data_IF_840689907114
#
_entry.id   IF_840689907114
#
_cell.length_a   1.000
_cell.length_b   1.000
_cell.length_c   1.000
_cell.angle_alpha   90.00
_cell.angle_beta   90.00
_cell.angle_gamma   90.00
#
_symmetry.space_group_name_H-M   'P 1'
#
loop_
_entity.id
_entity.type
_entity.pdbx_description
1 polymer ?
#
# COMPACT_ATOMS: atom_id res chain seq x y z
N UNK A 1 23.15 -9.58 -1.08
CA UNK A 1 22.04 -9.67 -0.81
C UNK A 1 20.77 -8.69 -0.66
N UNK A 2 19.88 -8.17 -1.27
CA UNK A 2 18.74 -7.76 -1.44
C UNK A 2 17.59 -8.21 -0.67
N UNK A 3 17.04 -7.87 0.91
CA UNK A 3 16.42 -8.54 1.16
C UNK A 3 14.76 -7.63 0.97
N UNK A 4 14.01 -8.27 -0.01
CA UNK A 4 13.03 -7.74 -0.18
C UNK A 4 11.52 -8.01 0.60
N UNK A 5 11.51 -7.02 2.02
CA UNK A 5 11.00 -7.29 3.18
C UNK A 5 9.22 -6.88 2.73
N UNK A 6 8.28 -7.42 3.00
CA UNK A 6 7.10 -6.79 3.08
C UNK A 6 6.39 -6.45 4.00
N UNK A 7 7.17 -5.42 4.45
CA UNK A 7 7.08 -4.58 6.02
C UNK A 7 6.08 -4.67 6.19
N UNK A 8 5.16 -5.66 7.33
CA UNK A 8 4.36 -4.73 8.61
C UNK A 8 5.88 -4.97 9.92
N UNK A 9 6.97 -4.29 9.43
CA UNK A 9 8.09 -3.87 11.18
C UNK A 9 8.80 -5.24 11.16
N UNK A 10 9.90 -5.30 9.83
CA UNK A 10 11.26 -5.41 11.28
C UNK A 10 11.80 -4.55 11.98
N UNK A 11 11.78 -4.81 13.17
CA UNK A 11 13.18 -4.13 13.58
C UNK A 11 14.03 -5.13 14.61
N UNK A 12 15.42 -4.52 14.89
CA UNK A 12 16.14 -5.08 16.01
C UNK A 12 15.66 -6.06 17.56
N UNK A 13 16.25 -6.94 17.50
CA UNK A 13 15.97 -8.17 18.64
C UNK A 13 15.56 -6.77 20.60
N UNK A 14 16.33 -6.16 20.37
CA UNK A 14 16.51 -4.83 21.09
C UNK A 14 15.10 -3.72 21.48
N UNK A 15 14.02 -3.87 20.63
CA UNK A 15 13.03 -3.15 20.34
C UNK A 15 11.80 -3.98 19.75
N UNK A 16 11.52 -5.17 20.92
CA UNK A 16 10.20 -5.86 20.45
C UNK A 16 9.09 -4.59 21.17
N UNK A 17 8.52 -4.05 20.39
CA UNK A 17 7.21 -4.09 20.52
C UNK A 17 6.25 -5.13 20.38
N UNK A 18 6.71 -5.89 21.38
CA UNK A 18 5.59 -7.49 21.61
C UNK A 18 4.20 -6.59 21.87
N UNK A 19 3.43 -6.60 21.07
CA UNK A 19 1.77 -7.05 21.31
C UNK A 19 1.03 -8.13 21.80
N UNK A 20 1.57 -8.44 22.99
CA UNK A 20 1.45 -10.27 23.71
C UNK A 20 0.11 -9.85 23.57
N UNK A 21 -0.85 -11.16 22.99
CA UNK A 21 -2.04 -10.84 22.76
C UNK A 21 -3.47 -10.23 22.05
N UNK A 22 -3.42 -9.63 21.05
CA UNK A 22 -4.28 -8.61 20.45
C UNK A 22 -4.59 -9.33 18.87
N UNK A 23 -5.72 -9.87 18.70
CA UNK A 23 -6.80 -10.49 17.53
C UNK A 23 -6.58 -9.81 16.75
N UNK A 24 -5.50 -8.50 16.55
CA UNK A 24 -5.65 -7.65 15.46
C UNK A 24 -4.02 -7.84 14.97
N UNK A 25 -3.28 -8.35 14.94
CA UNK A 25 -1.86 -8.78 14.46
C UNK A 25 -2.15 -9.05 13.26
N UNK A 26 -2.42 -8.58 12.28
CA UNK A 26 -2.28 -9.01 10.90
C UNK A 26 -1.29 -10.05 10.54
N UNK A 27 -1.59 -10.86 9.64
CA UNK A 27 -0.24 -12.03 9.35
C UNK A 27 0.93 -11.59 8.67
N UNK A 28 1.85 -12.64 8.74
CA UNK A 28 3.07 -11.75 8.27
C UNK A 28 3.98 -13.19 7.85
N UNK A 29 4.61 -12.85 6.61
CA UNK A 29 5.67 -13.75 6.00
C UNK A 29 6.51 -12.73 5.48
N UNK A 30 7.86 -13.80 5.19
CA UNK A 30 8.93 -13.36 4.69
C UNK A 30 9.40 -14.08 3.87
N UNK A 31 9.92 -13.62 2.77
CA UNK A 31 10.58 -14.69 1.53
C UNK A 31 11.61 -14.08 1.35
N UNK A 32 12.89 -14.83 1.27
CA UNK A 32 14.04 -14.54 0.38
C UNK A 32 13.93 -14.31 -0.99
N UNK A 33 14.48 -13.02 -1.65
CA UNK A 33 14.19 -13.35 -3.15
C UNK A 33 15.73 -13.34 -3.50
N UNK A 34 16.39 -14.31 -4.68
CA UNK A 34 17.31 -14.11 -5.34
C UNK A 34 17.50 -13.05 -5.95
N UNK A 35 18.96 -12.76 -6.96
CA UNK A 35 19.15 -11.31 -8.10
C UNK A 35 17.89 -11.77 -9.05
N UNK A 36 17.88 -12.73 -9.33
CA UNK A 36 16.86 -12.68 -10.57
C UNK A 36 15.29 -12.36 -10.45
N UNK A 37 14.77 -13.12 -9.22
CA UNK A 37 13.18 -12.31 -8.39
C UNK A 37 13.65 -10.92 -8.18
N UNK A 38 14.78 -10.79 -7.69
CA UNK A 38 14.45 -9.45 -7.44
C UNK A 38 14.68 -7.90 -8.89
N UNK A 39 15.47 -8.91 -9.77
CA UNK A 39 15.50 -8.36 -11.11
C UNK A 39 14.20 -7.85 -12.03
N UNK A 40 13.23 -9.06 -11.66
CA UNK A 40 11.92 -9.42 -12.25
C UNK A 40 11.38 -8.42 -11.30
N UNK A 41 10.68 -8.40 -10.31
CA UNK A 41 9.87 -7.36 -9.66
C UNK A 41 10.43 -5.81 -9.93
N UNK A 42 11.68 -5.79 -9.92
CA UNK A 42 12.21 -4.03 -10.14
C UNK A 42 12.07 -3.79 -11.86
N UNK A 43 11.90 -4.96 -12.78
CA UNK A 43 11.62 -5.01 -14.07
C UNK A 43 9.93 -4.41 -14.21
N UNK A 44 8.89 -5.19 -13.24
CA UNK A 44 7.38 -5.20 -13.42
C UNK A 44 7.28 -3.65 -12.51
N UNK A 45 7.73 -3.17 -11.37
CA UNK A 45 7.95 -1.84 -11.32
C UNK A 45 8.00 -0.71 -12.06
N UNK A 46 9.34 -0.98 -12.93
CA UNK A 46 9.46 0.48 -13.63
C UNK A 46 8.91 0.19 -15.17
N UNK A 47 7.88 -1.48 -15.32
CA UNK A 47 6.87 -1.34 -16.26
C UNK A 47 6.08 -0.81 -15.81
N UNK A 48 5.40 -0.45 -15.45
CA UNK A 48 3.95 0.29 -14.06
C UNK A 48 4.80 1.66 -13.53
N UNK A 49 5.51 2.48 -14.44
CA UNK A 49 6.27 3.51 -14.51
C UNK A 49 6.40 4.09 -12.54
N UNK A 50 6.90 2.85 -11.64
CA UNK A 50 7.32 3.27 -10.66
C UNK A 50 8.26 4.44 -10.39
N UNK A 51 9.43 4.23 -11.14
CA UNK A 51 10.53 5.14 -11.00
C UNK A 51 9.95 6.29 -11.79
N UNK A 52 9.45 6.92 -12.21
CA UNK A 52 8.40 8.25 -12.97
C UNK A 52 8.00 9.19 -11.47
N UNK A 53 7.44 10.10 -12.28
CA UNK A 53 7.62 10.79 -11.02
C UNK A 53 6.07 10.73 -10.05
N UNK A 54 5.70 10.83 -8.92
CA UNK A 54 4.98 10.27 -8.27
C UNK A 54 3.57 11.69 -8.53
N UNK A 55 2.05 10.83 -8.68
CA UNK A 55 1.23 11.68 -8.90
C UNK A 55 0.65 12.37 -7.92
N UNK A 56 1.43 13.83 -8.04
CA UNK A 56 1.48 14.77 -6.84
C UNK A 56 -0.08 15.46 -6.93
N UNK A 57 -0.74 15.55 -6.20
CA UNK A 57 -2.00 16.16 -5.40
C UNK A 57 -3.21 14.77 -5.52
N UNK A 58 -2.89 13.77 -6.20
CA UNK A 58 -3.55 12.32 -6.05
C UNK A 58 -3.87 12.19 -4.34
N UNK A 59 -5.57 12.30 -4.53
CA UNK A 59 -5.82 11.77 -3.10
C UNK A 59 -6.15 10.15 -3.07
N UNK A 60 -5.49 9.21 -1.97
CA UNK A 60 -5.85 8.31 -1.36
C UNK A 60 -6.90 8.32 -0.73
N UNK A 61 -8.00 7.78 -1.28
CA UNK A 61 -9.19 7.39 -0.23
C UNK A 61 -9.17 6.20 0.26
N UNK A 62 -9.38 6.34 1.78
CA UNK A 62 -9.22 4.89 2.65
C UNK A 62 -10.15 3.88 1.97
N UNK A 63 -11.04 4.10 1.07
CA UNK A 63 -12.78 3.87 1.44
C UNK A 63 -12.35 2.73 -0.03
N UNK A 64 -11.53 3.50 -0.57
CA UNK A 64 -11.19 2.95 -2.34
C UNK A 64 -9.88 1.63 -2.15
N UNK A 65 -9.77 1.53 -3.82
CA UNK A 65 -8.27 0.26 -3.79
C UNK A 65 -7.31 1.42 -4.72
N UNK A 66 -6.06 1.28 -3.99
CA UNK A 66 -4.91 1.89 -4.39
C UNK A 66 -3.50 0.94 -3.64
N UNK A 67 -2.50 1.37 -5.15
CA UNK A 67 -0.88 0.88 -4.32
C UNK A 67 -0.52 1.87 -3.98
N UNK A 68 0.63 1.86 -3.39
CA UNK A 68 1.69 2.78 -3.01
C UNK A 68 2.72 1.69 -2.89
N UNK A 69 4.27 2.09 -3.18
CA UNK A 69 5.14 1.80 -3.50
C UNK A 69 6.48 2.45 -2.51
N UNK A 70 7.08 2.19 -1.55
CA UNK A 70 8.25 3.32 -1.47
C UNK A 70 9.26 2.44 -1.03
N UNK A 71 10.35 2.25 -1.74
CA UNK A 71 11.82 2.23 -1.82
C UNK A 71 12.85 2.95 -1.66
N UNK A 72 13.97 2.31 -1.00
CA UNK A 72 15.29 2.77 -1.78
C UNK A 72 16.10 2.46 -2.64
N UNK A 73 16.43 3.29 -3.60
CA UNK A 73 17.18 2.29 -4.58
C UNK A 73 18.48 3.10 -5.12
N UNK A 74 20.01 2.95 -4.74
CA UNK A 74 21.01 3.51 -5.60
C UNK A 74 21.14 5.23 -4.72
N UNK A 75 20.67 4.96 -3.34
CA UNK A 75 20.93 6.12 -2.72
C UNK A 75 19.85 7.42 -2.86
N UNK A 76 18.75 6.72 -3.31
CA UNK A 76 17.76 7.73 -3.70
C UNK A 76 16.81 6.95 -3.39
N UNK A 77 15.35 7.37 -2.97
CA UNK A 77 14.19 7.18 -2.53
C UNK A 77 12.68 7.79 -3.65
N UNK A 78 12.62 6.70 -3.81
CA UNK A 78 11.28 6.66 -4.59
C UNK A 78 10.11 6.31 -4.23
N UNK A 79 9.41 6.21 -4.26
CA UNK A 79 7.50 6.43 -3.95
C UNK A 79 7.03 6.75 -5.61
N UNK A 80 5.72 5.89 -5.49
CA UNK A 80 4.66 6.20 -6.74
C UNK A 80 3.41 5.53 -6.08
N UNK A 81 2.24 6.23 -6.27
CA UNK A 81 1.23 5.88 -6.00
C UNK A 81 0.28 5.62 -7.09
N UNK A 82 -0.87 4.51 -6.90
CA UNK A 82 -1.53 4.10 -8.05
C UNK A 82 -3.38 4.14 -7.68
N UNK A 83 -4.18 4.31 -8.28
CA UNK A 83 -5.78 4.53 -8.13
C UNK A 83 -6.51 3.75 -8.41
N UNK A 84 -7.50 3.21 -8.14
CA UNK A 84 -8.56 2.30 -8.71
C UNK A 84 -9.63 3.51 -8.73
N UNK A 85 -10.91 3.75 -9.47
CA UNK A 85 -10.28 2.96 -11.12
C UNK A 85 -9.40 4.07 -11.83
N UNK A 86 -8.26 3.36 -12.64
CA UNK A 86 -7.45 4.55 -13.34
C UNK A 86 -6.62 3.65 -14.42
N UNK A 87 -6.48 3.78 -15.80
CA UNK A 87 -5.40 2.94 -17.06
C UNK A 87 -4.46 2.56 -16.15
N UNK A 88 -3.63 3.76 -15.22
CA UNK A 88 -2.26 3.14 -15.08
C UNK A 88 -2.74 2.00 -13.95
N UNK A 89 -3.68 2.12 -13.04
CA UNK A 89 -3.99 1.36 -12.49
C UNK A 89 -4.42 0.04 -12.62
N UNK A 90 -4.99 -0.28 -13.57
CA UNK A 90 -4.78 -1.61 -14.50
C UNK A 90 -4.20 -1.93 -15.16
N UNK A 91 -3.08 -1.16 -15.33
CA UNK A 91 -1.93 -1.53 -16.73
C UNK A 91 -0.67 -1.97 -15.51
N UNK A 92 -0.82 -1.91 -14.30
CA UNK A 92 0.15 -2.67 -13.60
C UNK A 92 0.24 -4.13 -13.55
N UNK A 93 2.11 -4.25 -13.66
CA UNK A 93 3.03 -5.48 -13.94
C UNK A 93 3.09 -6.48 -12.48
N UNK A 94 3.48 -5.00 -11.60
CA UNK A 94 4.27 -5.68 -10.18
C UNK A 94 3.14 -6.85 -9.35
N UNK A 95 1.77 -6.17 -9.40
CA UNK A 95 1.16 -7.21 -8.24
C UNK A 95 1.01 -8.80 -8.38
N UNK A 96 1.27 -8.63 -10.17
CA UNK A 96 1.20 -11.11 -10.23
C UNK A 96 2.66 -11.29 -9.75
N UNK A 97 3.64 -10.14 -9.82
CA UNK A 97 5.11 -10.72 -9.35
C UNK A 97 5.12 -10.70 -7.81
N UNK A 98 4.55 -10.04 -7.09
CA UNK A 98 4.32 -9.91 -5.88
C UNK A 98 3.44 -10.73 -5.14
N UNK A 99 2.10 -11.53 -5.65
CA UNK A 99 1.67 -12.55 -5.34
C UNK A 99 2.25 -14.00 -5.12
N UNK A 100 3.39 -14.16 -5.97
CA UNK A 100 4.10 -15.63 -5.86
C UNK A 100 5.15 -15.20 -4.94
N UNK A 101 5.14 -14.31 -4.44
CA UNK A 101 5.89 -14.16 -3.10
C UNK A 101 5.22 -14.02 -1.65
N UNK A 102 4.27 -13.94 -1.36
CA UNK A 102 3.23 -13.23 -0.98
C UNK A 102 3.04 -15.16 -0.11
N UNK A 103 3.89 -15.17 1.12
CA UNK A 103 4.01 -16.14 1.98
C UNK A 103 2.77 -16.21 3.14
N UNK A 104 1.89 -14.92 3.22
CA UNK A 104 0.54 -14.63 4.01
C UNK A 104 -0.81 -15.73 4.03
N UNK A 105 -0.60 -16.30 2.65
CA UNK A 105 -2.10 -16.78 2.22
C UNK A 105 -3.49 -15.84 2.63
N UNK A 106 -3.15 -14.40 2.75
CA UNK A 106 -4.24 -13.62 3.22
C UNK A 106 -4.65 -13.41 1.63
N UNK A 107 -6.19 -13.19 1.14
CA UNK A 107 -6.51 -13.47 -0.47
C UNK A 107 -6.25 -11.54 -0.76
N UNK A 108 -5.27 -10.88 -1.36
CA UNK A 108 -5.56 -9.58 -1.97
C UNK A 108 -6.63 -9.46 -2.98
N UNK A 109 -7.87 -8.39 -2.22
CA UNK A 109 -8.82 -8.63 -2.89
C UNK A 109 -8.78 -7.67 -3.85
N UNK A 110 -10.28 -8.00 -4.50
CA UNK A 110 -9.87 -7.53 -5.52
C UNK A 110 -10.40 -6.12 -5.96
N UNK A 111 -9.86 -5.50 -6.40
CA UNK A 111 -9.75 -4.00 -6.49
C UNK A 111 -11.62 -3.72 -7.62
N UNK A 112 -11.87 -3.06 -6.79
CA UNK A 112 -13.29 -2.59 -7.65
C UNK A 112 -13.68 -1.01 -7.70
N UNK A 113 -14.65 -0.92 -8.55
CA UNK A 113 -15.29 0.50 -8.13
C UNK A 113 -16.31 0.68 -6.79
N UNK A 114 -15.87 1.99 -6.15
CA UNK A 114 -17.34 2.42 -5.10
C UNK A 114 -18.53 2.30 -5.49
N UNK A 115 -19.59 2.00 -4.76
CA UNK A 115 -20.48 2.37 -4.95
C UNK A 115 -20.79 3.60 -4.68
N UNK A 116 -22.38 4.24 -5.22
CA UNK A 116 -22.38 5.62 -4.95
C UNK A 116 -22.42 5.99 -3.39
N UNK A 117 -22.98 4.62 -3.06
CA UNK A 117 -23.09 4.49 -1.04
C UNK A 117 -21.69 4.79 -0.88
N UNK A 118 -20.79 4.06 -1.28
CA UNK A 118 -19.84 4.12 -0.65
C UNK A 118 -18.61 5.53 -0.49
N UNK A 119 -18.90 5.79 -1.87
CA UNK A 119 -18.23 7.08 -2.72
C UNK A 119 -18.82 8.30 -1.55
N UNK A 120 -20.14 8.78 -0.99
CA UNK A 120 -20.90 9.22 -0.33
C UNK A 120 -20.38 9.18 0.85
N UNK A 121 -19.35 10.16 1.56
CA UNK A 121 -19.22 9.88 2.77
C UNK A 121 -19.95 10.81 3.44
N UNK A 122 -20.85 10.15 4.68
CA UNK A 122 -22.38 10.31 5.48
C UNK A 122 -21.18 10.87 6.41
N UNK A 123 -21.20 11.95 7.25
CA UNK A 123 -20.48 11.76 8.82
C UNK A 123 -21.88 11.52 9.69
N UNK A 124 -21.99 10.38 10.15
CA UNK A 124 -22.62 9.76 11.24
C UNK A 124 -22.52 10.84 12.10
N UNK A 125 -23.62 11.16 13.02
CA UNK A 125 -23.87 11.89 13.76
C UNK A 125 -22.68 11.43 15.27
N UNK A 126 -21.66 12.19 15.74
CA UNK A 126 -20.39 11.75 17.02
C UNK A 126 -21.25 10.32 18.13
N UNK A 127 -22.49 10.72 18.11
CA UNK A 127 -23.35 9.86 19.32
C UNK A 127 -23.56 8.38 18.84
N UNK A 128 -23.22 7.79 17.52
CA UNK A 128 -23.27 6.78 16.63
C UNK A 128 -21.93 6.21 16.92
N UNK A 129 -20.46 6.67 17.32
CA UNK A 129 -19.22 6.17 16.74
C UNK A 129 -18.64 5.17 17.98
N UNK A 130 -19.63 4.73 18.66
CA UNK A 130 -19.29 3.02 19.14
C UNK A 130 -18.39 2.41 18.73
N UNK A 131 -18.73 2.00 17.31
CA UNK A 131 -17.95 1.42 16.43
C UNK A 131 -18.42 1.63 15.01
N UNK A 132 -17.78 2.87 14.82
CA UNK A 132 -17.68 3.35 13.49
C UNK A 132 -16.60 3.35 12.70
N UNK A 133 -16.71 2.45 11.23
CA UNK A 133 -15.42 3.13 10.36
C UNK A 133 -14.85 4.31 9.91
N UNK A 134 -13.97 4.18 10.43
CA UNK A 134 -13.02 5.69 10.16
C UNK A 134 -12.02 5.83 9.06
N UNK A 135 -13.10 6.69 8.05
CA UNK A 135 -12.69 7.09 6.34
C UNK A 135 -11.94 8.28 6.88
N UNK A 136 -10.61 8.11 6.05
CA UNK A 136 -9.77 9.16 6.14
C UNK A 136 -8.95 8.86 4.49
N UNK A 137 -8.24 10.20 4.54
CA UNK A 137 -7.67 11.10 3.03
C UNK A 137 -6.26 10.82 3.02
N UNK A 138 -6.09 10.29 2.02
CA UNK A 138 -4.01 10.93 2.13
C UNK A 138 -3.78 11.50 1.29
N UNK A 139 -2.92 12.63 0.67
CA UNK A 139 -2.36 13.19 -0.44
C UNK A 139 -1.04 13.11 -0.52
N UNK A 140 -0.96 12.40 -2.20
CA UNK A 140 -0.03 12.35 -2.07
C UNK A 140 0.66 13.96 -2.68
N UNK A 141 2.28 13.68 -1.74
CA UNK A 141 2.49 15.30 -2.12
C UNK A 141 4.51 15.00 -2.31
N UNK A 142 4.95 15.50 -3.37
CA UNK A 142 6.17 15.95 -3.87
C UNK A 142 7.34 14.93 -2.84
N UNK A 143 7.54 14.69 -1.55
CA UNK A 143 7.87 14.63 -0.49
C UNK A 143 7.64 13.56 0.48
N UNK A 144 6.42 12.58 -0.18
CA UNK A 144 5.79 11.74 0.45
C UNK A 144 4.22 11.43 0.79
N UNK A 145 3.63 11.56 1.90
CA UNK A 145 2.21 11.34 1.74
C UNK A 145 1.69 12.37 2.72
N UNK A 146 0.52 13.26 3.02
CA UNK A 146 0.09 14.19 4.00
C UNK A 146 -1.23 13.97 4.10
N UNK A 147 -2.18 13.94 5.48
CA UNK A 147 -3.20 13.87 5.97
C UNK A 147 -3.68 14.85 4.31
N UNK A 148 -5.13 14.44 4.24
CA UNK A 148 -6.08 15.32 3.32
C UNK A 148 -7.22 15.26 4.49
N UNK A 149 -7.97 16.65 4.37
CA UNK A 149 -9.28 16.75 5.04
C UNK A 149 -10.65 16.56 4.10
N UNK A 150 -10.53 16.32 2.59
CA UNK A 150 -11.24 15.35 2.12
C UNK A 150 -10.82 15.97 0.47
N UNK A 151 -11.15 15.32 0.16
CA UNK A 151 -10.77 15.94 -1.97
C UNK A 151 -11.54 16.82 -2.04
#
# INVERSE_FOLDING_TARGET
MIDAEVLAAELNPGFLVHFPFWPWSGERAVTQMNDVEMKKLRVSLEASGYFGNPPVGTILDSNSFYWLVASCEGNRFHYNAWVHPSPEFDGLKFVETLRRFDGTKVEIPEARALTLEEKEFRPRPARAQESGYFRFFVEVQPDGLRMAARP
#
